data_IF_930253678035
#
_entry.id   IF_930253678035
#
_cell.length_a   1.000
_cell.length_b   1.000
_cell.length_c   1.000
_cell.angle_alpha   90.00
_cell.angle_beta   90.00
_cell.angle_gamma   90.00
#
_symmetry.space_group_name_H-M   'P 1'
#
loop_
_entity.id
_entity.type
_entity.pdbx_description
1 polymer ?
#
# COMPACT_ATOMS: atom_id res chain seq x y z
N UNK A 1 22.32 6.13 27.62
CA UNK A 1 21.18 5.55 28.87
C UNK A 1 22.42 5.01 30.12
N UNK A 2 22.53 5.27 31.01
CA UNK A 2 24.72 5.26 31.99
C UNK A 2 23.61 3.68 32.01
N UNK A 3 25.02 2.83 31.97
CA UNK A 3 24.78 1.47 33.01
C UNK A 3 24.03 1.32 34.05
N UNK A 4 24.06 2.33 35.25
CA UNK A 4 23.57 2.55 36.68
C UNK A 4 22.32 2.19 36.21
N UNK A 5 21.16 2.58 35.11
CA UNK A 5 20.20 3.00 35.05
C UNK A 5 19.19 1.55 34.66
N UNK A 6 20.28 0.99 33.96
CA UNK A 6 19.87 -0.39 33.47
C UNK A 6 19.95 -1.64 34.72
N UNK A 7 20.83 -1.27 35.33
CA UNK A 7 21.10 -2.23 36.44
C UNK A 7 20.10 -1.80 37.63
N UNK A 8 19.44 -0.56 37.99
CA UNK A 8 18.19 -0.26 39.00
C UNK A 8 17.00 -0.84 38.03
N UNK A 9 16.69 -0.79 36.97
CA UNK A 9 15.56 -1.93 36.47
C UNK A 9 15.48 -2.84 36.72
N UNK A 10 16.62 -3.47 36.09
CA UNK A 10 16.79 -5.14 36.50
C UNK A 10 16.62 -5.41 37.95
N UNK A 11 17.11 -4.80 38.85
CA UNK A 11 16.65 -5.05 39.94
C UNK A 11 15.56 -5.06 40.54
N UNK A 12 14.21 -3.70 40.08
CA UNK A 12 12.96 -3.41 39.89
C UNK A 12 12.44 -4.48 39.44
N UNK A 13 13.12 -5.27 38.72
CA UNK A 13 12.09 -6.40 37.92
C UNK A 13 12.06 -7.65 38.61
N UNK A 14 13.42 -7.92 39.26
CA UNK A 14 13.71 -9.24 40.22
C UNK A 14 12.84 -8.93 41.18
N UNK A 15 13.00 -8.00 42.11
CA UNK A 15 12.29 -7.72 42.95
C UNK A 15 10.80 -7.50 42.97
N UNK A 16 10.26 -7.41 41.96
CA UNK A 16 8.73 -7.27 41.40
C UNK A 16 8.12 -9.11 41.34
N UNK A 17 9.28 -9.89 40.43
CA UNK A 17 9.48 -11.27 40.13
C UNK A 17 9.06 -11.89 41.31
N UNK A 18 10.12 -11.74 42.54
CA UNK A 18 9.73 -12.32 44.07
C UNK A 18 8.67 -12.19 44.72
N UNK A 19 8.21 -11.39 44.17
CA UNK A 19 7.21 -10.54 45.31
C UNK A 19 5.98 -11.58 44.78
N UNK A 20 5.90 -11.34 43.63
CA UNK A 20 4.90 -12.37 42.95
C UNK A 20 4.75 -14.05 43.22
N UNK A 21 6.00 -14.61 42.97
CA UNK A 21 6.39 -15.56 43.63
C UNK A 21 5.92 -16.21 45.10
N UNK A 22 6.10 -14.89 46.28
CA UNK A 22 6.10 -15.23 47.36
C UNK A 22 4.31 -15.54 47.72
N UNK A 23 3.73 -14.20 46.77
CA UNK A 23 2.29 -13.99 46.69
C UNK A 23 1.46 -15.14 46.23
N UNK A 24 1.82 -15.83 44.99
CA UNK A 24 0.97 -16.92 44.21
C UNK A 24 2.48 -18.41 44.41
N UNK A 25 2.54 -19.40 44.93
CA UNK A 25 3.70 -19.98 45.29
C UNK A 25 3.24 -20.67 44.07
N UNK A 26 2.29 -21.48 44.33
CA UNK A 26 1.80 -22.57 42.74
C UNK A 26 1.38 -21.76 41.56
N UNK A 27 1.64 -20.53 40.91
CA UNK A 27 1.44 -20.11 39.96
C UNK A 27 2.27 -20.18 38.87
N UNK A 28 2.58 -20.76 37.98
CA UNK A 28 3.52 -20.82 37.10
C UNK A 28 4.09 -19.85 36.56
N UNK A 29 5.35 -19.87 36.52
CA UNK A 29 6.75 -18.62 36.95
C UNK A 29 6.34 -17.81 35.76
N UNK A 30 6.01 -18.34 34.64
CA UNK A 30 6.10 -17.77 32.82
C UNK A 30 4.75 -16.60 32.65
N UNK A 31 3.70 -16.31 34.11
CA UNK A 31 2.55 -15.91 34.07
C UNK A 31 3.02 -14.98 35.33
N UNK A 32 4.09 -14.82 36.63
CA UNK A 32 3.98 -13.96 37.49
C UNK A 32 4.39 -12.49 36.94
N UNK A 33 4.32 -11.79 37.54
CA UNK A 33 4.71 -10.39 36.68
C UNK A 33 6.36 -9.95 37.14
N UNK A 34 6.51 -9.45 36.02
CA UNK A 34 8.18 -8.78 35.78
C UNK A 34 8.20 -7.76 35.82
N UNK A 35 7.52 -7.18 35.63
CA UNK A 35 7.16 -5.25 35.28
C UNK A 35 6.39 -5.16 36.38
N UNK A 36 6.71 -3.56 37.05
CA UNK A 36 6.16 -2.59 37.99
C UNK A 36 4.70 -2.13 37.39
N UNK A 37 3.83 -2.47 38.28
CA UNK A 37 2.07 -1.37 37.66
C UNK A 37 2.64 0.05 37.36
N UNK A 38 3.76 0.35 37.25
CA UNK A 38 3.83 1.80 36.63
C UNK A 38 4.78 1.52 35.39
N UNK A 39 5.49 0.81 34.93
CA UNK A 39 5.92 0.08 34.10
C UNK A 39 5.00 -0.39 32.81
N UNK A 40 3.98 -1.51 33.05
CA UNK A 40 3.34 -1.84 32.54
C UNK A 40 1.95 -0.62 32.22
N UNK A 41 1.60 0.43 33.03
CA UNK A 41 1.08 1.70 31.96
C UNK A 41 1.31 2.17 31.76
N UNK A 42 3.26 2.03 31.47
CA UNK A 42 4.16 3.31 30.35
C UNK A 42 3.67 1.99 29.05
N UNK A 43 4.31 1.18 29.34
CA UNK A 43 4.16 0.25 28.20
C UNK A 43 2.62 0.37 27.15
N UNK A 44 1.84 -0.05 28.34
CA UNK A 44 0.52 -0.37 27.49
C UNK A 44 -0.23 0.24 27.12
N UNK A 45 -0.25 1.73 28.00
CA UNK A 45 -0.84 2.50 27.63
C UNK A 45 -0.54 4.29 26.99
N UNK A 46 0.66 4.58 27.84
CA UNK A 46 1.17 5.84 27.74
C UNK A 46 1.93 5.51 26.17
N UNK A 47 2.80 4.47 25.94
CA UNK A 47 3.43 4.49 24.41
C UNK A 47 2.49 3.74 23.38
N UNK A 48 0.89 3.96 23.38
CA UNK A 48 0.23 3.28 23.00
C UNK A 48 -0.70 4.27 22.71
N UNK A 49 -0.59 5.50 23.30
CA UNK A 49 -1.52 6.65 23.33
C UNK A 49 -1.49 6.93 21.82
N UNK A 50 -1.75 6.53 20.49
CA UNK A 50 -1.52 6.79 19.25
C UNK A 50 -2.60 7.09 18.43
N UNK A 51 -4.13 7.25 19.52
CA UNK A 51 -5.25 7.55 18.83
C UNK A 51 -5.42 9.12 18.65
N UNK A 52 -5.47 9.53 16.48
CA UNK A 52 -5.43 10.60 15.97
C UNK A 52 -7.13 10.39 15.18
N UNK A 53 -7.64 11.64 14.54
CA UNK A 53 -8.93 11.68 14.01
C UNK A 53 -7.81 11.84 12.38
N UNK A 54 -8.28 11.01 11.69
CA UNK A 54 -8.27 11.12 10.15
C UNK A 54 -9.57 10.32 9.51
N UNK A 55 -9.38 10.61 7.94
CA UNK A 55 -10.49 9.74 7.07
C UNK A 55 -10.62 8.59 7.22
N UNK A 56 -11.35 8.05 7.90
CA UNK A 56 -11.03 6.31 8.13
C UNK A 56 -12.37 5.60 7.24
N UNK A 57 -13.29 6.29 6.64
CA UNK A 57 -13.97 5.82 5.47
C UNK A 57 -13.51 5.90 4.07
N UNK A 58 -12.64 7.18 3.94
CA UNK A 58 -11.95 7.36 2.31
C UNK A 58 -11.14 6.12 1.56
N UNK A 59 -10.93 5.65 0.86
CA UNK A 59 -9.92 5.06 -0.11
C UNK A 59 -8.56 6.16 -0.52
N UNK A 60 -7.99 5.89 -0.89
CA UNK A 60 -6.65 6.44 -1.00
C UNK A 60 -6.36 7.24 -2.20
N UNK A 61 -7.52 6.69 -3.53
CA UNK A 61 -7.91 7.65 -4.25
C UNK A 61 -8.50 8.44 -4.35
N UNK A 62 -9.27 8.48 -3.16
CA UNK A 62 -10.36 9.77 -3.16
C UNK A 62 -9.77 10.78 -2.45
N UNK A 63 -8.61 10.51 -1.38
CA UNK A 63 -7.62 11.85 -0.98
C UNK A 63 -6.67 12.45 -2.25
N UNK A 64 -6.40 11.58 -3.14
CA UNK A 64 -5.66 12.21 -4.51
C UNK A 64 -6.25 12.85 -5.35
N UNK A 65 -7.97 12.43 -5.89
CA UNK A 65 -9.04 13.61 -6.10
C UNK A 65 -9.11 14.92 -5.38
N UNK A 66 -9.46 14.98 -4.07
CA UNK A 66 -9.03 15.55 -3.31
C UNK A 66 -8.26 17.00 -3.52
N UNK A 67 -6.89 16.74 -3.92
CA UNK A 67 -5.78 17.04 -4.13
C UNK A 67 -5.57 18.03 -5.32
N UNK A 68 -6.69 16.74 -6.53
CA UNK A 68 -6.40 17.42 -7.62
C UNK A 68 -7.29 18.64 -7.56
N UNK A 69 -8.23 18.55 -6.61
CA UNK A 69 -9.46 19.72 -6.94
C UNK A 69 -8.62 20.63 -6.25
N UNK A 70 -8.14 20.80 -5.53
CA UNK A 70 -7.22 21.73 -4.71
C UNK A 70 -6.23 22.13 -5.49
N UNK A 71 -5.33 21.66 -6.39
CA UNK A 71 -4.42 22.08 -7.05
C UNK A 71 -4.07 21.48 -8.71
N UNK A 72 -4.81 21.60 -9.34
CA UNK A 72 -4.97 20.74 -10.51
C UNK A 72 -3.94 21.40 -11.57
N UNK A 73 -3.88 22.54 -11.82
CA UNK A 73 -2.71 23.06 -12.45
C UNK A 73 -1.33 22.81 -12.16
N UNK A 74 -1.10 22.13 -10.74
CA UNK A 74 0.27 21.95 -10.48
C UNK A 74 0.96 20.80 -10.80
N UNK A 75 2.61 20.66 -11.07
CA UNK A 75 2.97 19.19 -11.56
C UNK A 75 2.90 18.21 -10.31
N UNK A 76 2.25 16.89 -10.61
CA UNK A 76 1.89 15.80 -9.78
C UNK A 76 3.40 14.93 -10.42
N UNK A 77 3.69 14.75 -11.03
CA UNK A 77 4.52 13.73 -11.50
C UNK A 77 6.01 14.13 -12.56
N UNK A 78 7.28 13.55 -12.79
CA UNK A 78 8.03 13.79 -13.48
C UNK A 78 8.86 12.86 -13.59
N UNK A 79 9.09 12.33 -15.07
CA UNK A 79 9.89 11.56 -14.90
C UNK A 79 10.56 11.69 -16.99
N UNK A 80 12.24 11.52 -16.65
CA UNK A 80 12.67 11.80 -17.92
C UNK A 80 12.52 13.30 -18.92
N UNK A 81 12.30 14.17 -18.13
CA UNK A 81 11.89 15.58 -18.55
C UNK A 81 10.65 15.45 -19.47
N UNK A 82 9.72 14.87 -19.10
CA UNK A 82 7.98 14.56 -19.29
C UNK A 82 7.61 14.60 -17.54
N UNK A 83 6.65 15.98 -18.02
CA UNK A 83 5.43 15.89 -16.85
C UNK A 83 4.18 15.92 -16.81
N UNK A 84 3.65 15.49 -15.52
CA UNK A 84 2.17 15.58 -15.87
C UNK A 84 1.66 16.29 -14.22
N UNK A 85 0.69 17.49 -14.55
CA UNK A 85 0.17 18.31 -13.36
C UNK A 85 -1.22 16.97 -13.06
N UNK A 86 -1.42 17.53 -11.85
CA UNK A 86 -2.39 16.80 -10.90
C UNK A 86 -3.62 16.65 -11.70
N UNK A 87 -4.21 17.73 -12.69
CA UNK A 87 -5.69 17.98 -13.13
C UNK A 87 -5.21 16.47 -14.66
N UNK A 88 -3.68 16.37 -15.38
CA UNK A 88 -3.67 15.58 -16.45
C UNK A 88 -3.44 13.83 -15.65
N UNK A 89 -2.61 13.83 -14.71
CA UNK A 89 -2.53 12.55 -14.15
C UNK A 89 -3.97 12.27 -13.88
N UNK A 90 -5.03 12.98 -13.49
CA UNK A 90 -6.39 12.61 -12.86
C UNK A 90 -6.93 11.88 -14.70
N UNK A 91 -6.76 13.05 -15.14
CA UNK A 91 -7.61 12.42 -16.32
C UNK A 91 -7.37 11.33 -17.00
N UNK A 92 -5.74 10.56 -16.78
CA UNK A 92 -5.23 9.53 -17.45
C UNK A 92 -5.79 8.75 -16.59
N UNK A 93 -5.53 8.57 -14.95
CA UNK A 93 -5.92 7.30 -14.51
C UNK A 93 -7.80 7.48 -14.64
N UNK A 94 -8.67 8.35 -14.79
CA UNK A 94 -10.09 8.05 -14.54
C UNK A 94 -10.11 7.15 -16.17
N UNK A 95 -9.33 7.96 -17.06
CA UNK A 95 -9.68 6.72 -18.63
C UNK A 95 -9.72 5.42 -18.32
N UNK A 96 -8.39 5.24 -17.97
CA UNK A 96 -7.86 3.58 -17.34
C UNK A 96 -9.16 3.48 -16.47
N UNK A 97 -9.37 3.76 -15.02
CA UNK A 97 -10.29 3.46 -14.19
C UNK A 97 -11.68 2.71 -15.32
N UNK A 98 -12.49 3.98 -16.02
CA UNK A 98 -13.42 3.28 -16.90
C UNK A 98 -13.18 2.17 -17.54
N UNK A 99 -12.34 2.23 -18.31
CA UNK A 99 -11.45 1.25 -19.19
C UNK A 99 -11.48 -0.59 -18.26
N UNK A 100 -11.06 -0.29 -17.45
CA UNK A 100 -10.59 -1.58 -16.40
C UNK A 100 -11.89 -1.89 -15.91
N UNK A 101 -12.78 -0.86 -15.29
CA UNK A 101 -14.40 -0.99 -14.88
C UNK A 101 -15.18 -1.83 -15.95
N UNK A 102 -14.82 -1.49 -17.27
CA UNK A 102 -15.96 -2.28 -18.64
C UNK A 102 -15.39 -3.85 -18.73
N UNK A 103 -14.20 -3.88 -18.02
CA UNK A 103 -13.59 -5.18 -18.22
C UNK A 103 -13.72 -6.03 -16.63
N UNK A 104 -14.56 -5.30 -15.68
CA UNK A 104 -15.15 -5.54 -14.61
C UNK A 104 -14.23 -5.90 -13.12
N UNK A 105 -13.03 -5.15 -13.30
CA UNK A 105 -12.81 -4.63 -12.20
C UNK A 105 -13.43 -3.87 -11.17
N UNK A 106 -13.22 -4.05 -9.90
CA UNK A 106 -14.45 -3.13 -8.95
C UNK A 106 -13.66 -3.93 -7.25
N UNK A 107 -14.58 -3.54 -6.24
CA UNK A 107 -13.73 -4.13 -5.27
C UNK A 107 -13.59 -4.85 -5.22
N UNK A 108 -11.99 -5.23 -4.12
CA UNK A 108 -11.42 -6.61 -3.90
C UNK A 108 -10.72 -7.41 -5.59
N UNK A 109 -10.92 -6.64 -6.38
CA UNK A 109 -10.85 -7.67 -7.88
C UNK A 109 -8.98 -7.75 -7.91
N UNK A 110 -8.82 -8.29 -8.12
CA UNK A 110 -7.08 -8.23 -7.87
C UNK A 110 -6.42 -8.41 -9.44
N UNK A 111 -5.57 -6.89 -9.47
CA UNK A 111 -5.38 -6.55 -10.91
C UNK A 111 -3.76 -7.00 -10.97
N UNK A 112 -2.88 -7.25 -11.59
CA UNK A 112 -1.86 -7.72 -12.01
C UNK A 112 -1.64 -6.30 -12.67
N UNK A 113 0.04 -5.79 -12.28
CA UNK A 113 0.63 -4.69 -12.96
C UNK A 113 2.20 -4.85 -12.86
N UNK A 114 2.50 -5.28 -14.74
CA UNK A 114 4.04 -5.05 -14.64
C UNK A 114 4.47 -4.29 -15.44
N UNK A 115 5.36 -2.91 -15.04
CA UNK A 115 5.51 -2.06 -15.88
C UNK A 115 7.08 -1.62 -15.36
N UNK A 116 7.02 -0.80 -16.35
CA UNK A 116 9.07 0.14 -15.60
C UNK A 116 8.32 1.71 -15.38
N UNK A 117 9.89 2.09 -14.39
CA UNK A 117 8.91 3.40 -13.48
C UNK A 117 9.09 4.32 -14.98
N UNK A 118 7.74 4.97 -15.45
CA UNK A 118 7.11 6.38 -16.12
C UNK A 118 5.97 6.36 -15.33
N UNK A 119 5.86 8.02 -16.10
CA UNK A 119 4.19 8.34 -15.59
C UNK A 119 2.91 7.74 -15.65
N UNK A 120 3.23 6.54 -16.99
CA UNK A 120 2.05 5.02 -16.97
C UNK A 120 2.36 4.56 -15.94
N UNK A 121 3.32 3.96 -15.15
CA UNK A 121 3.12 3.45 -14.01
C UNK A 121 2.06 4.28 -13.04
N UNK A 122 2.08 5.63 -13.04
CA UNK A 122 1.57 5.84 -11.97
C UNK A 122 0.12 6.18 -12.34
N UNK A 123 -0.16 6.32 -13.75
CA UNK A 123 -1.74 6.35 -14.25
C UNK A 123 -2.54 5.21 -14.43
N UNK A 124 -1.49 3.78 -14.06
CA UNK A 124 -1.68 2.60 -13.70
C UNK A 124 -2.46 2.35 -12.23
N UNK A 125 -1.31 2.44 -11.57
CA UNK A 125 -1.58 2.36 -10.17
C UNK A 125 -3.01 2.64 -9.91
N UNK A 126 -2.92 3.97 -10.18
CA UNK A 126 -4.12 4.91 -10.19
C UNK A 126 -5.36 4.92 -10.75
N UNK A 127 -5.56 4.06 -12.14
CA UNK A 127 -6.53 3.57 -12.28
C UNK A 127 -6.88 2.36 -12.36
N UNK A 128 -6.39 1.44 -11.32
CA UNK A 128 -6.65 0.34 -10.93
C UNK A 128 -7.30 0.57 -9.30
N UNK A 129 -6.80 1.59 -8.53
CA UNK A 129 -7.48 1.68 -7.59
C UNK A 129 -8.50 2.79 -7.79
N UNK A 130 -8.80 3.50 -8.68
CA UNK A 130 -9.74 4.24 -8.91
C UNK A 130 -10.86 3.26 -10.02
N UNK A 131 -10.87 2.37 -10.28
CA UNK A 131 -11.59 1.22 -10.72
C UNK A 131 -12.14 0.52 -9.88
N UNK A 132 -11.87 0.54 -8.51
CA UNK A 132 -12.30 -0.11 -7.00
C UNK A 132 -11.44 -1.18 -6.93
N UNK A 133 -10.34 -1.84 -7.79
CA UNK A 133 -9.51 -2.87 -7.79
C UNK A 133 -8.11 -2.50 -6.92
N UNK A 134 -7.39 -3.76 -6.39
CA UNK A 134 -6.27 -3.66 -5.73
C UNK A 134 -5.06 -4.08 -6.70
N UNK A 135 -4.45 -3.83 -6.74
CA UNK A 135 -3.12 -4.21 -7.79
C UNK A 135 -1.92 -4.78 -7.21
N UNK A 136 -1.71 -6.29 -7.88
CA UNK A 136 -0.46 -6.78 -7.33
C UNK A 136 0.97 -6.69 -8.48
N UNK A 137 1.35 -6.09 -7.78
CA UNK A 137 2.81 -5.29 -8.47
C UNK A 137 3.90 -6.56 -8.85
N UNK A 138 4.07 -6.62 -10.22
CA UNK A 138 5.01 -7.28 -10.72
C UNK A 138 6.47 -6.71 -11.27
N UNK A 139 7.13 -7.53 -10.78
CA UNK A 139 8.88 -6.51 -10.90
C UNK A 139 9.10 -7.37 -12.60
N UNK A 140 9.33 -7.01 -13.23
CA UNK A 140 9.53 -7.26 -14.71
C UNK A 140 11.38 -8.17 -14.39
N UNK A 141 12.35 -7.67 -13.67
CA UNK A 141 13.20 -8.73 -13.47
C UNK A 141 12.80 -9.45 -12.90
N UNK A 142 11.72 -9.89 -12.26
CA UNK A 142 11.59 -11.34 -11.49
C UNK A 142 11.62 -12.56 -12.33
N UNK A 143 12.35 -13.63 -12.35
CA UNK A 143 12.38 -15.10 -13.00
C UNK A 143 10.86 -15.47 -13.32
N UNK A 144 10.25 -15.68 -14.75
CA UNK A 144 9.62 -16.25 -15.17
C UNK A 144 8.42 -16.86 -14.20
N UNK A 145 9.44 -18.20 -13.58
CA UNK A 145 8.66 -18.83 -12.83
C UNK A 145 7.80 -18.15 -11.37
N UNK A 146 8.48 -17.03 -10.74
CA UNK A 146 8.10 -16.34 -9.76
C UNK A 146 7.14 -15.73 -10.17
N UNK A 147 7.07 -15.03 -11.60
CA UNK A 147 6.05 -13.94 -12.01
C UNK A 147 4.65 -15.23 -12.40
N UNK A 148 5.01 -16.11 -12.66
CA UNK A 148 3.62 -17.19 -12.51
C UNK A 148 3.21 -17.76 -11.55
N UNK A 149 4.17 -18.28 -10.50
CA UNK A 149 4.02 -18.22 -9.26
C UNK A 149 2.58 -17.01 -9.00
N UNK A 150 3.36 -16.00 -8.85
CA UNK A 150 2.44 -14.65 -8.06
C UNK A 150 0.83 -14.52 -8.83
N UNK A 151 0.88 -14.40 -10.61
CA UNK A 151 -0.62 -14.34 -10.83
C UNK A 151 -1.54 -15.65 -10.81
N UNK A 152 -0.62 -16.98 -10.50
CA UNK A 152 -1.26 -17.85 -10.15
C UNK A 152 -2.00 -17.98 -8.72
N UNK A 153 -1.49 -17.41 -7.49
CA UNK A 153 -1.63 -17.43 -6.32
C UNK A 153 -2.08 -16.45 -6.13
N UNK A 154 -2.32 -15.21 -7.09
CA UNK A 154 -3.29 -13.98 -6.64
C UNK A 154 -4.55 -14.62 -7.49
N UNK A 155 -4.83 -16.00 -8.35
CA UNK A 155 -6.33 -15.59 -9.17
C UNK A 155 -5.88 -14.51 -9.87
N UNK A 156 -4.85 -13.87 -10.64
CA UNK A 156 -5.12 -12.52 -11.86
C UNK A 156 -5.80 -12.87 -12.17
N UNK A 157 -7.00 -12.47 -13.25
CA UNK A 157 -7.95 -12.10 -14.08
C UNK A 157 -7.47 -11.44 -15.35
N UNK A 158 -6.56 -10.07 -15.18
CA UNK A 158 -6.50 -9.03 -15.36
C UNK A 158 -5.22 -8.47 -15.17
N UNK A 159 -3.96 -8.14 -16.56
CA UNK A 159 -2.64 -7.86 -16.03
C UNK A 159 -2.17 -6.20 -16.84
N UNK A 160 -2.54 -5.31 -16.42
CA UNK A 160 -1.62 -4.19 -16.86
C UNK A 160 -0.17 -3.95 -16.93
N UNK A 161 0.32 -3.87 -18.22
CA UNK A 161 1.69 -3.28 -18.40
C UNK A 161 2.42 -2.52 -19.81
N UNK A 162 3.59 -2.93 -20.34
CA UNK A 162 3.49 -2.38 -21.09
C UNK A 162 4.08 -2.69 -22.62
N UNK A 163 3.72 -2.34 -23.66
CA UNK A 163 4.20 -3.32 -24.86
C UNK A 163 5.41 -4.06 -24.95
N UNK A 164 6.52 -3.53 -24.81
CA UNK A 164 7.69 -3.59 -24.57
C UNK A 164 8.18 -5.11 -23.47
N UNK A 165 7.30 -5.00 -22.26
CA UNK A 165 7.36 -6.24 -21.67
C UNK A 165 6.37 -7.44 -21.84
N UNK A 166 5.40 -7.55 -22.43
CA UNK A 166 4.87 -8.60 -22.96
C UNK A 166 5.47 -9.77 -23.39
N UNK A 167 6.48 -9.80 -24.10
CA UNK A 167 6.77 -11.31 -24.10
C UNK A 167 8.01 -11.48 -23.24
N UNK A 168 8.26 -11.23 -21.79
CA UNK A 168 8.64 -11.02 -21.03
C UNK A 168 8.07 -12.04 -20.19
N UNK A 169 6.43 -11.68 -20.15
CA UNK A 169 5.76 -12.72 -19.11
C UNK A 169 5.55 -14.15 -19.32
N UNK A 170 5.10 -14.84 -18.59
CA UNK A 170 5.11 -15.92 -18.22
C UNK A 170 3.73 -16.27 -19.08
N UNK A 171 3.78 -17.29 -19.55
CA UNK A 171 2.37 -18.11 -19.93
C UNK A 171 1.07 -17.70 -18.58
N UNK A 172 -0.10 -17.10 -18.86
CA UNK A 172 -1.04 -17.11 -18.00
C UNK A 172 -2.55 -17.27 -18.59
N UNK A 173 -2.96 -17.28 -18.01
CA UNK A 173 -4.47 -16.98 -18.32
C UNK A 173 -5.65 -15.41 -18.33
N UNK A 174 -4.53 -14.77 -17.51
CA UNK A 174 -5.22 -13.28 -17.61
C UNK A 174 -4.93 -12.49 -18.81
N UNK A 175 -6.40 -11.57 -19.31
CA UNK A 175 -6.18 -10.74 -19.96
C UNK A 175 -5.19 -9.74 -19.96
N UNK A 176 -4.44 -8.58 -21.01
CA UNK A 176 -3.94 -8.26 -21.21
C UNK A 176 -4.36 -6.79 -21.69
N UNK A 177 -3.84 -5.99 -20.60
CA UNK A 177 -4.17 -4.45 -20.87
C UNK A 177 -2.96 -3.86 -20.95
N UNK A 178 -2.00 -3.44 -22.32
CA UNK A 178 -1.36 -2.66 -22.54
C UNK A 178 -1.25 -1.16 -22.49
N UNK A 179 -0.49 -0.08 -21.69
CA UNK A 179 -1.11 1.08 -21.39
C UNK A 179 -0.41 2.35 -22.18
N UNK A 180 0.85 1.58 -23.20
CA UNK A 180 0.61 2.40 -24.69
C UNK A 180 -0.02 2.01 -25.61
N UNK A 181 0.01 0.40 -25.91
CA UNK A 181 -0.14 -0.10 -26.94
C UNK A 181 -1.82 0.45 -27.23
N UNK A 182 -2.73 0.26 -25.96
CA UNK A 182 -4.17 -0.12 -25.89
C UNK A 182 -4.88 1.52 -25.85
N UNK A 183 -3.70 2.49 -25.62
CA UNK A 183 -3.90 3.83 -25.12
C UNK A 183 -5.29 4.62 -25.78
N UNK A 184 -5.22 4.59 -27.55
CA UNK A 184 -6.41 5.31 -28.28
C UNK A 184 -7.82 4.75 -27.71
N UNK A 185 -8.06 3.24 -27.23
CA UNK A 185 -9.59 3.08 -26.88
C UNK A 185 -9.14 3.31 -25.23
N UNK A 186 -8.44 3.29 -24.33
CA UNK A 186 -8.53 3.69 -23.03
C UNK A 186 -9.06 5.40 -23.13
N UNK A 187 -8.12 5.95 -23.74
CA UNK A 187 -8.46 7.60 -23.83
C UNK A 187 -9.76 7.95 -24.27
N UNK A 188 -10.42 6.81 -24.75
CA UNK A 188 -11.68 7.29 -25.35
C UNK A 188 -12.84 7.03 -24.34
N UNK A 189 -12.55 6.38 -23.08
CA UNK A 189 -13.33 5.90 -21.90
C UNK A 189 -13.37 6.80 -20.73
N UNK A 190 -13.03 8.42 -20.93
CA UNK A 190 -13.70 9.68 -20.34
C UNK A 190 -12.83 11.04 -21.22
N UNK A 191 -13.94 11.54 -21.48
CA UNK A 191 -13.67 13.22 -22.34
C UNK A 191 -14.05 14.43 -20.95
N UNK A 192 -14.12 14.12 -20.00
CA UNK A 192 -14.26 15.53 -19.11
C UNK A 192 -13.64 15.16 -17.68
N UNK A 193 -12.55 14.28 -17.64
CA UNK A 193 -12.04 14.05 -16.23
C UNK A 193 -13.32 13.55 -14.98
N UNK A 194 -13.91 13.07 -15.14
CA UNK A 194 -15.13 12.39 -14.83
C UNK A 194 -14.42 11.14 -14.10
N UNK A 195 -14.48 11.17 -12.76
CA UNK A 195 -14.30 10.32 -11.44
C UNK A 195 -14.74 8.93 -11.30
N UNK A 196 -14.82 7.70 -11.93
CA UNK A 196 -15.42 6.72 -11.72
C UNK A 196 -16.39 6.64 -10.19
N UNK A 197 -17.55 5.99 -10.65
CA UNK A 197 -18.37 6.01 -9.36
C UNK A 197 -17.77 4.13 -8.93
N UNK A 198 -17.26 3.96 -8.46
CA UNK A 198 -16.56 2.89 -7.54
C UNK A 198 -17.66 2.46 -6.39
N UNK A 199 -17.51 1.10 -6.24
CA UNK A 199 -18.18 0.70 -4.99
C UNK A 199 -17.17 0.09 -4.10
N UNK A 200 -16.08 0.49 -4.05
CA UNK A 200 -14.70 0.26 -2.82
C UNK A 200 -15.02 1.10 -1.77
N UNK A 201 -14.25 1.03 -0.39
CA UNK A 201 -15.00 1.22 0.56
C UNK A 201 -13.21 1.02 1.31
N UNK A 202 -13.25 1.84 2.26
CA UNK A 202 -12.02 2.03 3.26
C UNK A 202 -11.61 0.25 3.49
N UNK A 203 -12.43 -0.73 3.87
CA UNK A 203 -12.20 -1.62 4.21
C UNK A 203 -11.47 -2.53 2.91
N UNK A 204 -11.88 -2.33 1.97
CA UNK A 204 -11.65 -2.95 0.74
C UNK A 204 -9.91 -2.90 0.12
N UNK A 205 -9.47 -3.53 -0.28
CA UNK A 205 -7.87 -4.09 -0.67
C UNK A 205 -7.49 -2.70 -1.78
N UNK A 206 -5.69 -2.09 -1.35
CA UNK A 206 -5.64 -1.19 -1.83
C UNK A 206 -4.46 -2.15 -2.79
N UNK A 207 -3.96 -2.39 -1.76
CA UNK A 207 -2.54 -3.53 -3.35
C UNK A 207 -2.54 -5.06 -2.20
N UNK A 208 -1.57 -6.00 -2.77
CA UNK A 208 -1.36 -7.30 -2.51
C UNK A 208 0.10 -7.43 -3.16
N UNK A 209 1.44 -7.08 -2.23
CA UNK A 209 2.62 -7.02 -1.81
C UNK A 209 3.28 -8.29 -2.26
N UNK A 210 4.22 -9.02 -2.91
CA UNK A 210 4.55 -10.20 -2.33
C UNK A 210 5.85 -10.14 -1.93
N UNK A 211 5.98 -11.12 -0.26
CA UNK A 211 6.93 -11.04 0.51
C UNK A 211 7.60 -12.46 0.54
N UNK A 212 9.11 -12.76 0.84
CA UNK A 212 9.65 -13.84 1.36
C UNK A 212 9.01 -14.39 2.12
N UNK A 213 8.47 -15.68 1.94
CA UNK A 213 8.15 -16.54 3.26
C UNK A 213 8.68 -17.77 3.59
N UNK A 214 8.62 -17.96 5.34
CA UNK A 214 9.74 -18.39 6.17
C UNK A 214 9.55 -20.10 5.13
N UNK A 215 8.44 -20.16 4.91
CA UNK A 215 8.69 -21.63 4.19
C UNK A 215 9.06 -21.70 2.39
N UNK A 216 9.86 -20.53 2.16
CA UNK A 216 10.42 -20.57 1.04
C UNK A 216 9.67 -20.26 -0.24
N UNK A 217 8.50 -20.31 -0.15
CA UNK A 217 7.37 -19.68 -1.10
C UNK A 217 6.90 -18.54 -1.10
N UNK A 218 6.92 -17.50 -1.68
CA UNK A 218 6.38 -15.74 -1.22
C UNK A 218 4.95 -15.88 -1.05
N UNK A 219 4.55 -15.12 0.01
CA UNK A 219 3.58 -15.23 0.14
C UNK A 219 2.86 -13.45 0.15
N UNK A 220 1.28 -13.29 -0.73
CA UNK A 220 0.75 -11.98 -0.49
C UNK A 220 0.59 -11.02 0.65
N UNK A 221 1.37 -10.00 0.91
CA UNK A 221 0.73 -8.83 1.96
C UNK A 221 -0.32 -9.00 1.23
N UNK A 222 -1.85 -8.50 1.98
CA UNK A 222 -2.70 -8.13 1.74
C UNK A 222 -2.65 -6.59 2.26
N UNK A 223 -3.35 -5.08 1.69
CA UNK A 223 -3.43 -3.96 2.63
C UNK A 223 -4.39 -3.53 2.26
N UNK A 224 -5.43 -3.13 2.90
CA UNK A 224 -6.43 -1.90 3.11
C UNK A 224 -6.10 -0.84 2.65
N UNK A 225 -7.78 0.05 2.06
CA UNK A 225 -7.17 1.59 1.23
C UNK A 225 -6.55 2.30 3.44
N UNK A 226 -7.89 1.64 4.20
CA UNK A 226 -7.72 2.19 5.38
C UNK A 226 -6.11 2.05 6.19
N UNK A 227 -5.73 1.04 5.99
CA UNK A 227 -3.69 1.00 6.15
C UNK A 227 -3.17 1.92 5.36
N UNK A 228 -3.72 2.01 4.42
CA UNK A 228 -3.00 3.00 3.37
C UNK A 228 -2.72 4.53 3.57
N UNK A 229 -4.41 4.72 4.11
CA UNK A 229 -4.36 6.22 4.22
C UNK A 229 -4.13 6.59 5.84
N UNK A 230 -4.11 5.89 6.75
CA UNK A 230 -3.63 5.97 8.39
C UNK A 230 -2.33 6.14 8.21
N UNK A 231 -1.38 5.08 7.25
CA UNK A 231 0.08 5.49 7.33
C UNK A 231 -0.20 6.87 6.83
N UNK A 232 -0.25 6.94 5.63
CA UNK A 232 -0.24 8.30 5.06
C UNK A 232 -0.21 9.49 5.76
N UNK A 233 -1.65 9.46 6.39
CA UNK A 233 -2.05 10.78 7.47
C UNK A 233 -0.53 10.96 8.56
N UNK A 234 -0.45 9.81 9.19
CA UNK A 234 0.47 9.84 10.29
C UNK A 234 1.95 10.18 10.12
N UNK A 235 2.11 10.25 7.82
CA UNK A 235 3.46 10.38 8.08
C UNK A 235 3.15 12.12 7.52
N UNK A 236 2.36 12.69 6.96
CA UNK A 236 1.93 14.19 6.58
C UNK A 236 2.45 14.74 8.53
N UNK A 237 1.56 14.57 9.26
CA UNK A 237 1.63 15.05 10.43
C UNK A 237 3.16 15.06 11.35
N UNK A 238 3.51 13.89 11.04
CA UNK A 238 5.20 13.58 11.56
C UNK A 238 6.43 13.93 10.66
N UNK A 239 6.20 14.14 9.27
CA UNK A 239 6.91 15.04 8.20
C UNK A 239 6.57 16.45 8.58
N UNK A 240 5.71 17.34 8.45
CA UNK A 240 4.95 18.35 8.72
C UNK A 240 5.61 19.89 8.58
N UNK A 241 6.43 19.44 7.79
CA UNK A 241 7.35 20.27 6.85
C UNK A 241 6.74 20.24 5.43
N UNK A 242 6.27 20.80 4.17
CA UNK A 242 5.74 20.97 3.12
C UNK A 242 6.95 20.54 2.33
N UNK A 243 7.28 19.19 2.30
CA UNK A 243 7.93 18.43 1.28
C UNK A 243 7.40 18.97 -0.35
N UNK A 244 8.17 20.03 -0.68
CA UNK A 244 7.06 20.27 -2.41
C UNK A 244 7.80 18.80 -3.63
N UNK A 245 8.63 18.14 -3.60
CA UNK A 245 8.75 17.41 -3.84
C UNK A 245 9.76 16.04 -3.52
N UNK A 246 8.84 14.72 -4.09
CA UNK A 246 9.36 13.90 -3.47
C UNK A 246 10.01 12.81 -4.93
N UNK A 247 10.99 12.25 -4.70
CA UNK A 247 11.77 11.52 -5.45
C UNK A 247 11.53 9.77 -4.96
N UNK A 248 10.58 9.11 -6.43
CA UNK A 248 10.67 7.83 -5.92
C UNK A 248 11.49 7.06 -6.44
N UNK A 249 12.48 6.49 -5.09
CA UNK A 249 13.43 5.42 -5.37
C UNK A 249 13.24 3.82 -5.28
N UNK A 250 11.98 3.70 -3.95
CA UNK A 250 11.52 2.51 -3.75
C UNK A 250 11.46 1.70 -5.10
N UNK A 251 11.07 0.51 -5.38
CA UNK A 251 10.89 -0.34 -6.31
C UNK A 251 9.22 -0.61 -5.94
N UNK A 252 7.96 -0.26 -6.86
CA UNK A 252 6.82 -0.66 -6.67
C UNK A 252 6.01 -1.70 -5.92
N UNK A 253 7.00 -3.07 -6.19
CA UNK A 253 7.03 -4.02 -5.33
C UNK A 253 7.76 -4.11 -3.49
N UNK A 254 7.59 -2.52 -3.34
CA UNK A 254 8.31 -2.81 -2.14
C UNK A 254 7.09 -1.49 -1.45
#
# INVERSE_FOLDING_TARGET
MSLLVLYLQILGHFQTLLEGVVANPDQCISTLPLLSAAQEQQLLVKWNDTQVEYPLDKCIHQLFEEQVEKTPEVVAAVFEGEQLTYWELNQRANQLAHYLGSLGVGADTLVGICVERSLEMLVGLLGILKAGGAYVPLDPTYPQERLAFMLSDAQVSLLVTQEKLVTQLPQHGADVVSLDRDWTVISSQSEENQNPVSDATAENLAYAIYTSGSTGKPKGVLVTHQNLVHSTQARIEYYSEPLTSYLLLSSDTF
#
